data_IF_305933958443
#
_entry.id   IF_305933958443
#
_cell.length_a   1.000
_cell.length_b   1.000
_cell.length_c   1.000
_cell.angle_alpha   90.00
_cell.angle_beta   90.00
_cell.angle_gamma   90.00
#
_symmetry.space_group_name_H-M   'P 1'
#
loop_
_entity.id
_entity.type
_entity.pdbx_description
1 polymer ?
#
# COMPACT_ATOMS: atom_id res chain seq x y z
N UNK A 1 -13.80 18.28 -3.05
CA UNK A 1 -12.87 16.78 -3.08
C UNK A 1 -13.31 15.36 -2.55
N UNK A 2 -13.78 15.97 -1.89
CA UNK A 2 -14.65 14.73 -1.26
C UNK A 2 -15.26 14.43 -1.54
N UNK A 3 -16.43 15.11 -1.61
CA UNK A 3 -17.54 14.58 -2.54
C UNK A 3 -17.11 13.86 -4.01
N UNK A 4 -16.88 13.53 -4.86
CA UNK A 4 -16.47 12.95 -5.77
C UNK A 4 -15.93 11.67 -5.70
N UNK A 5 -14.65 12.10 -4.39
CA UNK A 5 -14.38 10.43 -3.94
C UNK A 5 -15.28 9.60 -3.16
N UNK A 6 -16.83 10.52 -2.54
CA UNK A 6 -17.27 9.67 -1.72
C UNK A 6 -18.48 9.11 -2.52
N UNK A 7 -18.64 9.40 -3.77
CA UNK A 7 -19.52 8.92 -4.72
C UNK A 7 -18.96 8.58 -5.75
N UNK A 8 -17.96 7.79 -5.94
CA UNK A 8 -16.71 7.12 -6.55
C UNK A 8 -16.76 5.82 -5.36
N UNK A 9 -16.79 5.91 -4.60
CA UNK A 9 -16.72 5.22 -3.59
C UNK A 9 -18.20 4.36 -3.39
N UNK A 10 -19.94 4.95 -3.87
CA UNK A 10 -20.78 4.00 -3.93
C UNK A 10 -20.52 3.38 -5.06
N UNK A 11 -20.41 4.42 -5.69
CA UNK A 11 -20.42 3.00 -7.53
C UNK A 11 -19.34 2.53 -7.61
N UNK A 12 -18.42 2.15 -6.76
CA UNK A 12 -17.09 0.99 -6.13
C UNK A 12 -17.68 -0.05 -5.39
N UNK A 13 -18.53 0.32 -4.55
CA UNK A 13 -19.35 -0.68 -3.69
C UNK A 13 -20.68 -1.57 -3.83
N UNK A 14 -21.26 -0.03 -4.90
CA UNK A 14 -22.95 -0.11 -5.16
C UNK A 14 -23.90 -0.18 -4.39
N UNK A 15 -23.44 0.99 -3.61
CA UNK A 15 -23.79 1.37 -1.96
C UNK A 15 -25.03 2.28 -2.21
N UNK A 16 -26.33 2.37 -2.31
CA UNK A 16 -27.34 2.91 -2.67
C UNK A 16 -27.56 3.49 -4.27
N UNK A 17 -26.74 2.53 -5.21
CA UNK A 17 -26.92 2.97 -6.69
C UNK A 17 -26.15 1.52 -7.22
N UNK A 18 -26.29 0.82 -8.37
CA UNK A 18 -25.80 -0.08 -8.65
C UNK A 18 -23.83 -0.11 -9.12
N UNK A 19 -23.70 -1.10 -8.71
CA UNK A 19 -22.12 -1.34 -8.91
C UNK A 19 -21.77 -0.48 -10.29
N UNK A 20 -21.08 -0.06 -10.40
CA UNK A 20 -20.11 0.58 -11.40
C UNK A 20 -18.75 1.28 -11.47
N UNK A 21 -17.95 0.18 -11.98
CA UNK A 21 -16.23 0.64 -11.77
C UNK A 21 -16.12 1.54 -13.02
N UNK A 22 -16.57 1.75 -14.36
CA UNK A 22 -16.06 3.10 -14.58
C UNK A 22 -16.97 4.74 -14.26
N UNK A 23 -18.00 4.12 -14.15
CA UNK A 23 -18.60 5.61 -13.20
C UNK A 23 -17.90 5.80 -12.06
N UNK A 24 -16.99 4.83 -11.47
CA UNK A 24 -16.36 4.72 -10.34
C UNK A 24 -14.37 5.79 -10.99
N UNK A 25 -14.31 5.19 -11.39
CA UNK A 25 -12.72 5.93 -12.15
C UNK A 25 -12.91 7.19 -12.69
N UNK A 26 -14.35 7.77 -13.20
CA UNK A 26 -14.39 8.71 -13.50
C UNK A 26 -14.54 9.34 -12.44
N UNK A 27 -15.25 9.34 -11.25
CA UNK A 27 -15.15 10.58 -9.69
C UNK A 27 -14.14 10.20 -9.32
N UNK A 28 -13.30 9.37 -9.32
CA UNK A 28 -11.75 9.09 -8.69
C UNK A 28 -10.87 10.14 -9.64
N UNK A 29 -10.83 9.98 -10.68
CA UNK A 29 -9.96 10.79 -11.84
C UNK A 29 -10.16 12.31 -11.33
N UNK A 30 -11.71 13.08 -11.44
CA UNK A 30 -11.80 14.04 -11.24
C UNK A 30 -11.26 14.16 -9.09
N UNK A 31 -11.22 13.71 -8.48
CA UNK A 31 -11.03 13.92 -7.40
C UNK A 31 -9.43 13.81 -7.12
N UNK A 32 -8.99 12.94 -7.85
CA UNK A 32 -7.68 12.47 -8.07
C UNK A 32 -6.72 13.84 -8.71
N UNK A 33 -7.30 14.57 -9.80
CA UNK A 33 -7.15 15.80 -10.63
C UNK A 33 -6.89 16.72 -9.86
N UNK A 34 -8.22 16.88 -8.78
CA UNK A 34 -8.11 18.15 -7.99
C UNK A 34 -7.12 17.76 -6.76
N UNK A 35 -6.23 16.76 -6.77
CA UNK A 35 -5.49 16.39 -5.34
C UNK A 35 -5.40 15.54 -4.14
N UNK A 36 -7.29 14.81 -3.92
CA UNK A 36 -7.21 14.13 -3.41
C UNK A 36 -6.40 12.42 -3.34
N UNK A 37 -5.73 12.71 -2.58
CA UNK A 37 -4.65 11.32 -2.67
C UNK A 37 -5.35 9.96 -2.67
N UNK A 38 -6.20 9.91 -1.71
CA UNK A 38 -7.16 8.55 -1.33
C UNK A 38 -7.58 8.09 -3.14
N UNK A 39 -8.38 9.09 -3.90
CA UNK A 39 -8.89 8.81 -4.73
C UNK A 39 -7.69 8.54 -5.49
N UNK A 40 -6.64 9.39 -6.15
CA UNK A 40 -5.48 8.65 -6.44
C UNK A 40 -5.22 7.45 -6.58
N UNK A 41 -4.95 6.63 -5.18
CA UNK A 41 -4.91 5.69 -4.39
C UNK A 41 -6.23 4.52 -5.30
N UNK A 42 -7.21 5.08 -4.99
CA UNK A 42 -8.58 3.81 -5.71
C UNK A 42 -8.60 4.24 -7.14
N UNK A 43 -7.93 4.83 -7.66
CA UNK A 43 -7.81 4.98 -9.11
C UNK A 43 -6.99 4.44 -9.87
N UNK A 44 -5.44 4.22 -9.28
CA UNK A 44 -4.27 3.33 -8.95
C UNK A 44 -5.09 1.63 -8.89
N UNK A 45 -5.77 2.00 -7.83
CA UNK A 45 -6.45 -0.02 -7.85
C UNK A 45 -7.56 -0.40 -9.23
N UNK A 46 -8.11 0.98 -9.44
CA UNK A 46 -8.80 0.38 -10.90
C UNK A 46 -8.00 0.30 -11.80
N UNK A 47 -6.81 0.75 -12.30
CA UNK A 47 -6.07 0.45 -13.42
C UNK A 47 -5.50 -0.71 -13.06
N UNK A 48 -4.64 -1.07 -11.83
CA UNK A 48 -4.07 -2.19 -11.44
C UNK A 48 -4.39 -3.43 -11.94
N UNK A 49 -5.96 -3.63 -11.45
CA UNK A 49 -6.81 -4.62 -11.46
C UNK A 49 -7.55 -4.62 -13.08
N UNK A 50 -7.83 -3.71 -14.07
CA UNK A 50 -8.73 -3.88 -14.49
C UNK A 50 -10.10 -3.51 -14.29
N UNK A 51 -10.58 -2.43 -13.18
CA UNK A 51 -11.83 -2.49 -12.87
C UNK A 51 -12.68 -1.64 -13.69
N UNK A 52 -13.57 -1.73 -14.36
CA UNK A 52 -14.26 -0.72 -15.61
C UNK A 52 -13.74 0.03 -16.49
N UNK A 53 -11.99 0.14 -15.85
CA UNK A 53 -11.11 0.70 -17.00
C UNK A 53 -10.03 -0.46 -17.45
N UNK A 54 -9.41 -0.10 -18.74
CA UNK A 54 -7.97 -1.22 -19.19
C UNK A 54 -7.17 -0.90 -18.44
N UNK A 55 -6.93 -2.80 -17.76
CA UNK A 55 -5.37 -2.47 -17.28
C UNK A 55 -4.38 -2.38 -17.88
N UNK A 56 -4.19 -1.11 -16.88
CA UNK A 56 -2.74 -1.02 -16.81
C UNK A 56 -1.45 -0.26 -15.85
N UNK A 57 -0.86 -1.02 -15.82
CA UNK A 57 0.14 -0.84 -14.44
C UNK A 57 1.11 0.54 -14.48
N UNK A 58 1.50 0.92 -15.63
CA UNK A 58 1.80 2.02 -15.12
C UNK A 58 1.21 3.33 -15.02
N UNK A 59 0.24 3.15 -15.53
CA UNK A 59 -1.08 4.49 -14.95
C UNK A 59 -1.31 4.00 -13.31
N UNK A 60 -1.17 2.88 -13.09
CA UNK A 60 -1.43 2.62 -11.62
C UNK A 60 -0.52 2.59 -10.96
N UNK A 61 0.75 2.91 -11.68
CA UNK A 61 2.30 3.35 -10.95
C UNK A 61 2.00 4.72 -10.58
N UNK A 62 1.84 5.25 -11.87
CA UNK A 62 1.66 6.60 -11.44
C UNK A 62 1.14 7.53 -10.59
N UNK A 63 -0.07 6.90 -10.19
CA UNK A 63 -1.23 7.33 -9.42
C UNK A 63 -0.83 7.04 -7.98
N UNK A 64 -0.36 5.85 -7.99
CA UNK A 64 0.28 5.93 -6.53
C UNK A 64 1.49 6.40 -6.08
N UNK A 65 2.59 6.22 -7.12
CA UNK A 65 3.52 7.46 -6.87
C UNK A 65 2.96 8.71 -6.29
N UNK A 66 1.70 9.46 -7.10
CA UNK A 66 1.05 10.85 -6.88
C UNK A 66 0.53 11.04 -5.41
N UNK A 67 -0.11 9.66 -5.29
CA UNK A 67 -0.69 9.55 -3.83
C UNK A 67 -0.05 9.87 -2.30
N UNK A 68 1.06 8.42 -3.07
CA UNK A 68 2.03 8.15 -1.92
C UNK A 68 3.18 9.69 -1.50
N UNK A 69 3.44 10.29 -2.19
CA UNK A 69 4.79 11.35 -2.06
C UNK A 69 3.50 12.40 -1.85
N UNK A 70 2.22 12.51 -1.99
CA UNK A 70 1.15 13.26 -1.11
C UNK A 70 1.01 12.44 0.09
N UNK A 71 1.98 11.83 0.77
CA UNK A 71 1.25 11.26 2.06
C UNK A 71 0.42 10.36 2.56
N UNK A 72 0.37 9.78 1.20
CA UNK A 72 -0.91 8.12 1.53
C UNK A 72 -0.13 7.27 1.74
N UNK A 73 -0.15 6.92 3.06
CA UNK A 73 0.64 5.62 3.29
C UNK A 73 0.30 4.62 2.71
N UNK A 74 -1.32 3.83 2.35
CA UNK A 74 -1.52 3.01 1.58
C UNK A 74 -1.48 3.06 0.38
N UNK A 75 -0.82 3.91 -0.58
CA UNK A 75 -0.25 3.97 -1.64
C UNK A 75 1.12 3.81 -2.00
N UNK A 76 1.67 4.20 -0.72
CA UNK A 76 2.83 3.80 -0.67
C UNK A 76 3.49 2.36 -0.06
N UNK A 77 2.66 1.79 0.28
CA UNK A 77 2.39 -0.01 0.14
C UNK A 77 2.54 -0.44 -0.48
N UNK A 78 0.89 0.30 -1.45
CA UNK A 78 1.14 -0.43 -2.49
C UNK A 78 2.20 -0.15 -3.50
N UNK A 79 3.39 0.58 -3.50
CA UNK A 79 4.18 0.55 -4.49
C UNK A 79 5.25 -0.42 -4.18
N UNK A 80 5.16 -0.22 -2.57
CA UNK A 80 6.22 -1.61 -1.72
C UNK A 80 5.87 -2.78 -2.29
N UNK A 81 4.69 -3.11 -2.64
CA UNK A 81 4.09 -4.37 -3.21
C UNK A 81 4.24 -4.95 -4.50
N UNK A 82 3.73 -3.35 -5.37
CA UNK A 82 4.60 -3.76 -6.90
C UNK A 82 5.93 -3.76 -7.48
N UNK A 83 6.97 -3.47 -6.54
CA UNK A 83 8.34 -3.47 -6.86
C UNK A 83 8.68 -5.16 -5.77
N UNK A 84 8.15 -5.38 -4.83
CA UNK A 84 8.60 -6.46 -4.47
C UNK A 84 7.80 -8.01 -4.99
N UNK A 85 6.90 -7.58 -6.29
CA UNK A 85 6.56 -8.34 -6.77
C UNK A 85 7.06 -7.99 -8.45
N UNK A 86 7.34 -7.21 -9.02
CA UNK A 86 7.53 -7.10 -10.05
C UNK A 86 6.82 -6.75 -11.14
N UNK A 87 5.20 -6.07 -10.61
CA UNK A 87 4.23 -6.16 -10.78
C UNK A 87 4.25 -4.55 -11.80
N UNK A 88 4.21 -5.12 -13.47
CA UNK A 88 4.38 -3.72 -14.10
C UNK A 88 5.63 -2.98 -14.05
N UNK A 89 6.81 -3.34 -13.35
CA UNK A 89 8.04 -2.68 -13.16
C UNK A 89 8.58 -3.45 -12.67
N UNK A 90 9.99 -4.16 -13.48
CA UNK A 90 11.41 -4.83 -13.01
C UNK A 90 11.16 -5.34 -11.35
N UNK A 91 11.19 -6.18 -10.55
CA UNK A 91 11.59 -6.54 -9.13
C UNK A 91 12.91 -5.34 -8.52
N UNK A 92 12.21 -4.95 -7.45
CA UNK A 92 13.44 -4.42 -6.60
C UNK A 92 13.05 -4.04 -5.36
N UNK A 93 13.55 -5.09 -4.54
CA UNK A 93 13.05 -5.25 -2.85
C UNK A 93 13.89 -4.39 -2.48
N UNK A 94 15.19 -3.38 -2.78
CA UNK A 94 15.37 -2.05 -2.31
C UNK A 94 14.65 -1.13 -2.10
N UNK A 95 13.79 -1.40 -3.75
CA UNK A 95 13.22 0.00 -3.91
C UNK A 95 11.67 0.05 -3.21
N UNK A 96 11.44 -1.54 -2.95
CA UNK A 96 10.34 -2.03 -1.86
C UNK A 96 10.10 -1.78 -0.80
N UNK A 97 11.26 -2.04 -0.15
CA UNK A 97 11.68 -1.47 0.86
C UNK A 97 11.74 -0.06 1.94
N UNK A 98 12.56 0.98 0.50
CA UNK A 98 12.13 2.39 0.75
C UNK A 98 10.65 2.45 1.06
N UNK A 99 9.78 2.00 0.22
CA UNK A 99 8.33 2.83 0.08
C UNK A 99 7.32 2.14 1.32
N UNK A 100 8.30 0.36 1.80
CA UNK A 100 7.15 -0.22 2.49
C UNK A 100 8.09 1.19 3.91
N UNK A 101 9.21 0.93 3.93
CA UNK A 101 9.47 2.67 5.21
C UNK A 101 8.79 3.66 5.40
N UNK A 102 8.74 4.11 4.28
CA UNK A 102 7.61 5.54 4.06
C UNK A 102 6.38 5.58 4.76
N UNK A 103 5.56 4.17 4.06
CA UNK A 103 4.31 3.87 4.25
C UNK A 103 4.44 3.76 5.90
N UNK A 104 4.85 3.08 6.35
CA UNK A 104 5.14 2.40 8.20
C UNK A 104 5.68 3.52 8.89
N UNK A 105 6.16 4.39 8.15
CA UNK A 105 6.39 5.85 9.13
C UNK A 105 5.21 6.84 8.85
N UNK A 106 4.54 6.52 8.22
CA UNK A 106 3.21 7.49 7.55
C UNK A 106 2.17 6.67 8.30
N UNK A 107 2.41 5.53 9.41
CA UNK A 107 1.32 4.63 10.23
C UNK A 107 0.77 3.90 9.69
N UNK A 108 1.41 3.39 8.22
CA UNK A 108 0.83 1.63 7.83
C UNK A 108 0.87 0.38 8.71
N UNK A 109 0.44 -0.10 8.83
CA UNK A 109 0.67 -1.40 9.56
C UNK A 109 1.09 -2.51 8.79
N UNK A 110 0.49 -2.54 7.62
CA UNK A 110 0.87 -3.36 6.75
C UNK A 110 2.53 -3.72 6.00
N UNK A 111 2.57 -2.29 5.92
CA UNK A 111 4.45 -1.92 5.37
C UNK A 111 4.84 -1.70 6.25
N UNK A 112 4.43 -1.90 7.66
CA UNK A 112 5.46 -1.98 8.81
C UNK A 112 5.82 -3.75 9.17
N UNK A 113 4.94 -4.34 8.93
CA UNK A 113 4.77 -5.88 8.69
C UNK A 113 5.64 -6.21 7.66
N UNK A 114 5.85 -5.60 6.23
CA UNK A 114 6.43 -5.93 5.09
C UNK A 114 8.03 -5.62 5.22
N UNK A 115 8.43 -4.48 5.25
CA UNK A 115 9.58 -3.68 5.88
C UNK A 115 10.38 -4.48 7.16
N UNK A 116 9.73 -5.20 8.04
CA UNK A 116 10.21 -6.07 9.15
C UNK A 116 10.26 -7.61 8.20
N UNK A 117 9.56 -8.27 7.06
CA UNK A 117 10.14 -9.67 6.38
C UNK A 117 10.97 -9.04 5.88
N UNK A 118 11.48 -8.07 4.88
CA UNK A 118 12.28 -7.92 4.02
C UNK A 118 13.88 -7.61 4.74
N UNK A 119 13.55 -7.09 5.83
CA UNK A 119 14.95 -6.86 6.87
C UNK A 119 15.04 -8.65 7.91
N UNK A 120 14.16 -9.09 7.53
CA UNK A 120 14.09 -10.22 8.54
C UNK A 120 14.89 -12.00 7.26
N UNK A 121 14.20 -11.42 6.67
CA UNK A 121 14.73 -12.76 5.54
C UNK A 121 16.11 -11.67 4.90
N UNK A 122 16.93 -10.46 4.47
CA UNK A 122 17.50 -9.80 3.93
C UNK A 122 17.60 -10.16 2.31
N UNK A 123 15.91 -9.09 1.79
CA UNK A 123 15.79 -9.62 0.48
C UNK A 123 15.51 -7.92 0.06
N UNK A 124 16.65 -7.67 -0.64
CA UNK A 124 17.28 -6.61 -1.66
C UNK A 124 18.20 -5.88 -0.64
N UNK A 125 17.56 -5.87 0.78
CA UNK A 125 18.30 -4.75 2.20
C UNK A 125 19.36 -6.21 3.26
N UNK A 126 19.69 -5.42 3.74
CA UNK A 126 20.83 -6.08 4.59
C UNK A 126 20.16 -6.52 5.56
N UNK A 127 19.94 -8.09 5.50
CA UNK A 127 19.61 -8.40 6.99
C UNK A 127 19.59 -7.41 8.06
N UNK A 128 19.08 -7.46 9.00
CA UNK A 128 18.76 -7.13 10.27
C UNK A 128 17.59 -7.44 11.04
N UNK A 129 17.99 -8.62 12.07
CA UNK A 129 17.04 -9.12 12.97
C UNK A 129 16.35 -8.33 14.24
N UNK A 130 17.15 -7.27 14.36
CA UNK A 130 16.54 -6.64 15.56
C UNK A 130 15.98 -6.00 15.32
N UNK A 131 16.23 -4.55 13.80
CA UNK A 131 15.57 -4.33 13.10
C UNK A 131 14.12 -4.43 12.66
N UNK A 132 14.08 -5.32 12.31
CA UNK A 132 12.76 -6.26 11.49
C UNK A 132 11.82 -6.62 13.03
N UNK A 133 12.45 -7.41 14.26
CA UNK A 133 11.61 -7.63 15.48
C UNK A 133 10.76 -5.91 15.66
N UNK A 134 11.54 -4.60 15.48
CA UNK A 134 11.14 -3.83 16.10
C UNK A 134 10.06 -3.40 14.84
N UNK A 135 10.17 -3.60 13.92
CA UNK A 135 8.87 -2.99 12.76
C UNK A 135 7.69 -4.28 12.65
N UNK A 136 7.97 -5.45 13.47
CA UNK A 136 6.78 -6.11 13.61
C UNK A 136 6.35 -5.82 14.79
N UNK A 137 6.98 -5.65 15.69
CA UNK A 137 6.35 -4.46 17.43
C UNK A 137 5.61 -3.39 16.96
N UNK A 138 6.06 -2.52 15.87
CA UNK A 138 5.63 -1.63 15.32
C UNK A 138 4.40 -1.57 14.81
N UNK A 139 4.15 -2.86 13.84
CA UNK A 139 2.88 -3.22 12.84
C UNK A 139 1.92 -3.79 14.05
N UNK A 140 2.60 -4.41 15.00
CA UNK A 140 1.30 -4.98 16.60
C UNK A 140 0.77 -3.71 16.90
N UNK A 141 1.99 -3.02 17.42
CA UNK A 141 0.91 -1.30 18.20
C UNK A 141 -0.17 -0.65 17.07
N UNK A 142 0.53 -1.12 15.85
CA UNK A 142 -0.88 -0.24 14.78
C UNK A 142 -2.12 -1.33 14.63
N UNK A 143 -2.16 -2.59 15.30
CA UNK A 143 -3.13 -3.50 15.49
C UNK A 143 -3.11 -4.09 14.10
N UNK A 144 -1.84 -4.78 13.66
CA UNK A 144 -2.01 -6.09 12.65
C UNK A 144 -1.31 -7.32 13.40
N UNK A 145 -2.50 -7.82 13.40
CA UNK A 145 -2.06 -9.20 14.52
C UNK A 145 -1.20 -10.02 13.70
N UNK A 146 -0.75 -10.57 12.52
CA UNK A 146 0.37 -10.66 12.18
C UNK A 146 1.79 -10.40 12.29
N UNK A 147 2.05 -9.16 12.48
CA UNK A 147 3.14 -8.17 13.30
C UNK A 147 3.23 -8.60 14.67
N UNK A 148 1.94 -8.78 15.38
CA UNK A 148 1.85 -8.95 16.36
C UNK A 148 2.76 -10.74 17.53
N UNK A 149 1.99 -11.34 16.01
CA UNK A 149 2.28 -12.94 15.92
C UNK A 149 3.82 -13.36 15.68
N UNK A 150 4.60 -12.79 14.87
CA UNK A 150 6.17 -12.60 14.57
C UNK A 150 6.88 -11.74 15.56
N UNK A 151 6.51 -10.65 16.07
CA UNK A 151 7.22 -10.02 17.23
C UNK A 151 7.74 -10.85 18.19
N UNK A 152 6.44 -11.60 19.09
CA UNK A 152 6.25 -12.48 19.92
C UNK A 152 7.31 -13.80 19.57
N UNK A 153 7.27 -14.54 18.06
CA UNK A 153 7.98 -15.29 17.90
C UNK A 153 9.29 -14.95 18.01
N UNK A 154 9.59 -13.99 17.71
CA UNK A 154 10.96 -13.31 17.97
C UNK A 154 12.02 -13.09 19.27
N UNK A 155 10.71 -13.02 19.98
CA UNK A 155 11.30 -11.98 21.32
C UNK A 155 11.29 -13.64 22.36
N UNK A 156 10.58 -14.79 22.01
CA UNK A 156 10.94 -16.10 22.21
C UNK A 156 12.56 -16.58 22.16
N UNK A 157 12.73 -16.23 21.04
CA UNK A 157 14.21 -16.54 20.20
C UNK A 157 15.23 -16.00 20.70
N UNK A 158 14.95 -14.83 21.28
CA UNK A 158 16.49 -14.15 22.30
C UNK A 158 16.45 -14.70 23.35
N UNK A 159 15.51 -15.43 23.70
CA UNK A 159 15.24 -15.77 25.28
C UNK A 159 16.21 -16.97 25.77
N UNK A 160 16.37 -17.54 24.25
CA UNK A 160 17.00 -19.18 24.11
C UNK A 160 18.41 -19.45 24.12
#
# INVERSE_FOLDING_TARGET
MGACHALGTLYFQGSGVAQNYATSAGYYYKACDGGFKPSCNSLGVLYHYGLGVRQDYEVALGLYHQACVGGYAKACNNLGVMFEEGVGVEQDYKQAGLYYTDACLARNDRACFNIAALLFEGKGIKKDKQKAMEYYGLSCDLGFQEGCDEYKALKLKEKK
#
